data_IF_227570705465
#
_entry.id   IF_227570705465
#
_cell.length_a   1.000
_cell.length_b   1.000
_cell.length_c   1.000
_cell.angle_alpha   90.00
_cell.angle_beta   90.00
_cell.angle_gamma   90.00
#
_symmetry.space_group_name_H-M   'P 1'
#
loop_
_entity.id
_entity.type
_entity.pdbx_description
1 polymer ?
#
# COMPACT_ATOMS: atom_id res chain seq x y z
N UNK A 1 -11.10 -23.77 -13.12
CA UNK A 1 -9.83 -24.28 -13.53
C UNK A 1 -8.93 -22.49 -13.22
N UNK A 2 -8.10 -22.51 -12.08
CA UNK A 2 -7.47 -21.46 -11.70
C UNK A 2 -6.22 -21.43 -12.66
N UNK A 3 -6.08 -20.81 -13.75
CA UNK A 3 -4.63 -20.55 -14.54
C UNK A 3 -3.72 -20.13 -13.13
N UNK A 4 -2.81 -20.71 -13.47
CA UNK A 4 -1.65 -20.53 -12.33
C UNK A 4 -1.21 -19.38 -12.81
N UNK A 5 -1.41 -18.42 -12.22
CA UNK A 5 -0.93 -16.77 -12.15
C UNK A 5 0.33 -16.74 -12.02
N UNK A 6 1.20 -16.37 -12.94
CA UNK A 6 2.79 -16.31 -12.65
C UNK A 6 2.93 -15.20 -11.75
N UNK A 7 2.87 -15.66 -10.90
CA UNK A 7 3.05 -14.47 -9.69
C UNK A 7 4.53 -14.23 -9.32
N UNK A 8 5.29 -14.90 -9.88
CA UNK A 8 6.92 -14.87 -10.62
C UNK A 8 7.11 -13.11 -10.88
N UNK A 9 6.05 -13.34 -12.29
CA UNK A 9 6.25 -12.02 -12.94
C UNK A 9 5.52 -10.71 -12.25
N UNK A 10 5.06 -10.73 -11.03
CA UNK A 10 4.23 -10.24 -10.45
C UNK A 10 5.15 -9.52 -9.31
N UNK A 11 5.37 -8.19 -9.24
CA UNK A 11 5.83 -7.78 -7.69
C UNK A 11 4.96 -6.89 -6.92
N UNK A 12 4.42 -8.27 -6.60
CA UNK A 12 3.89 -8.16 -5.10
C UNK A 12 4.36 -8.09 -4.01
N UNK A 13 4.44 -7.11 -3.21
CA UNK A 13 5.10 -6.79 -1.97
C UNK A 13 5.32 -7.43 -0.55
N UNK A 14 6.19 -8.74 -0.58
CA UNK A 14 6.26 -9.21 0.38
C UNK A 14 7.08 -8.66 1.22
N UNK A 15 7.11 -8.03 1.91
CA UNK A 15 7.87 -7.57 3.08
C UNK A 15 7.22 -7.41 4.32
N UNK A 16 5.98 -7.97 4.69
CA UNK A 16 5.49 -8.75 5.53
C UNK A 16 4.94 -9.84 5.61
N UNK A 17 4.57 -10.95 6.30
CA UNK A 17 3.41 -12.31 6.58
C UNK A 17 3.08 -12.13 7.73
N UNK A 18 1.93 -12.12 7.34
CA UNK A 18 0.85 -11.82 8.89
C UNK A 18 0.10 -13.04 8.84
N UNK A 19 0.13 -14.16 9.64
CA UNK A 19 -0.71 -15.74 9.68
C UNK A 19 -1.69 -14.98 9.99
N UNK A 20 -2.77 -15.81 9.81
CA UNK A 20 -4.23 -15.94 10.41
C UNK A 20 -4.73 -16.88 11.44
N UNK A 21 -3.64 -16.77 12.55
CA UNK A 21 -3.81 -17.55 13.53
C UNK A 21 -4.68 -17.11 14.72
N UNK A 22 -5.06 -17.50 15.23
CA UNK A 22 -6.12 -17.39 16.05
C UNK A 22 -5.03 -16.97 17.70
N UNK A 23 -6.04 -15.58 18.18
CA UNK A 23 -4.84 -15.04 19.31
C UNK A 23 -5.16 -15.62 20.30
N UNK A 24 -5.59 -16.92 20.69
CA UNK A 24 -4.66 -17.63 21.76
C UNK A 24 -3.82 -18.93 21.10
N UNK A 25 -4.15 -19.24 19.71
CA UNK A 25 -3.21 -20.00 19.92
C UNK A 25 -1.57 -19.96 19.91
N UNK A 26 -0.71 -20.24 20.45
CA UNK A 26 0.36 -20.54 20.41
C UNK A 26 0.71 -21.74 19.93
N UNK A 27 1.82 -21.51 18.94
CA UNK A 27 2.31 -22.25 17.98
C UNK A 27 3.95 -22.34 17.71
N UNK A 28 4.65 -23.31 16.92
CA UNK A 28 6.02 -23.28 16.19
C UNK A 28 5.17 -23.40 14.60
N UNK A 29 6.18 -22.61 14.29
CA UNK A 29 6.06 -22.04 12.36
C UNK A 29 7.10 -23.05 11.82
N UNK A 30 6.45 -24.18 10.77
CA UNK A 30 7.16 -24.94 10.00
C UNK A 30 8.50 -24.75 9.15
N UNK A 31 8.84 -23.27 9.18
CA UNK A 31 9.21 -22.62 8.06
C UNK A 31 9.89 -21.11 8.82
N UNK A 32 11.40 -21.28 8.12
CA UNK A 32 12.23 -19.59 8.32
C UNK A 32 11.56 -18.59 7.97
N UNK A 33 11.37 -17.42 8.44
CA UNK A 33 11.12 -16.10 7.58
C UNK A 33 11.79 -15.27 8.77
N UNK A 34 12.30 -14.01 8.22
CA UNK A 34 12.61 -12.19 8.54
C UNK A 34 11.45 -11.50 8.02
N UNK A 35 10.28 -11.69 8.24
CA UNK A 35 9.02 -10.30 8.07
C UNK A 35 7.61 -11.40 8.43
N UNK A 36 7.64 -12.02 9.64
CA UNK A 36 6.90 -12.48 10.63
C UNK A 36 6.84 -10.98 11.16
N UNK A 37 5.10 -10.89 11.13
CA UNK A 37 4.41 -9.81 11.37
C UNK A 37 4.57 -9.69 12.90
N UNK A 38 5.05 -8.70 13.75
CA UNK A 38 5.05 -8.43 15.27
C UNK A 38 3.64 -9.32 15.65
N UNK A 39 2.23 -8.80 14.85
CA UNK A 39 1.30 -9.40 15.42
C UNK A 39 1.28 -10.78 15.38
N UNK A 40 1.74 -11.89 15.00
CA UNK A 40 1.55 -13.01 15.21
C UNK A 40 3.54 -13.34 16.30
N UNK A 41 4.16 -12.88 16.43
CA UNK A 41 5.40 -13.02 17.33
C UNK A 41 4.74 -13.37 18.67
N UNK A 42 3.82 -12.45 18.81
CA UNK A 42 3.71 -13.30 20.52
C UNK A 42 3.33 -14.48 20.28
N UNK A 43 2.37 -14.78 19.21
CA UNK A 43 1.81 -16.63 19.43
C UNK A 43 3.09 -17.27 18.85
N UNK A 44 4.10 -17.28 18.09
CA UNK A 44 4.95 -17.82 17.62
C UNK A 44 6.03 -18.36 18.50
N UNK A 45 6.30 -19.56 18.97
CA UNK A 45 6.98 -19.96 19.73
C UNK A 45 8.53 -19.80 19.55
N UNK A 46 8.78 -19.70 18.42
CA UNK A 46 10.12 -20.13 17.83
C UNK A 46 10.31 -18.63 16.92
N UNK A 47 9.94 -17.74 17.51
CA UNK A 47 9.80 -16.07 16.51
C UNK A 47 10.52 -15.00 17.65
N UNK A 48 11.46 -14.38 17.32
CA UNK A 48 11.79 -13.15 17.93
C UNK A 48 12.17 -11.95 17.43
N UNK A 49 11.70 -10.74 17.99
CA UNK A 49 12.16 -9.16 16.95
C UNK A 49 13.00 -9.30 17.84
N UNK A 50 14.21 -9.74 18.78
CA UNK A 50 15.19 -9.08 18.98
C UNK A 50 16.68 -9.03 18.25
N UNK A 51 16.73 -10.48 17.30
CA UNK A 51 17.69 -11.12 16.95
C UNK A 51 17.00 -10.84 15.39
N UNK A 52 16.87 -9.77 14.66
CA UNK A 52 16.43 -9.91 13.11
C UNK A 52 16.85 -8.57 12.75
N UNK A 53 18.40 -8.53 13.33
CA UNK A 53 19.22 -7.29 12.46
C UNK A 53 18.30 -5.24 12.55
N UNK A 54 17.41 -5.43 13.45
CA UNK A 54 16.01 -4.26 13.37
C UNK A 54 15.47 -3.96 12.26
N UNK A 55 14.88 -5.25 11.42
CA UNK A 55 14.24 -5.40 9.85
C UNK A 55 12.82 -4.69 10.66
N UNK A 56 12.32 -3.96 9.74
CA UNK A 56 10.64 -3.27 10.22
C UNK A 56 10.64 -2.72 8.81
N UNK A 57 9.30 -2.40 8.82
CA UNK A 57 8.02 -2.15 7.85
C UNK A 57 7.43 -1.00 8.12
N UNK A 58 7.76 -0.29 7.44
CA UNK A 58 6.78 1.33 7.30
C UNK A 58 5.23 1.23 7.16
N UNK A 59 4.64 1.64 8.26
CA UNK A 59 3.32 1.35 8.03
C UNK A 59 2.44 2.87 8.45
N UNK A 60 1.61 3.34 7.64
CA UNK A 60 1.34 5.12 7.72
C UNK A 60 0.72 4.95 9.01
N UNK A 61 0.65 6.46 9.37
CA UNK A 61 0.21 7.04 10.92
C UNK A 61 -1.47 6.80 10.83
N UNK A 62 -2.06 6.85 9.39
CA UNK A 62 -3.41 7.00 9.66
C UNK A 62 -4.10 8.51 10.14
N UNK A 63 -4.94 8.80 10.58
CA UNK A 63 -6.11 9.83 10.84
C UNK A 63 -6.08 10.30 11.86
N UNK A 64 -6.06 8.95 12.78
CA UNK A 64 -7.05 8.41 13.92
C UNK A 64 -6.06 9.45 15.24
N UNK A 65 -6.14 8.97 16.54
CA UNK A 65 -5.30 9.25 17.34
C UNK A 65 -4.20 8.96 17.45
N UNK A 66 -3.19 9.84 17.56
CA UNK A 66 -1.73 8.82 17.75
C UNK A 66 -0.98 8.92 16.23
N UNK A 67 -2.10 9.59 15.03
CA UNK A 67 -1.85 9.26 13.97
C UNK A 67 -1.00 10.84 13.38
N UNK A 68 -1.16 10.89 11.72
CA UNK A 68 -1.18 13.06 11.72
C UNK A 68 -1.37 13.68 12.45
N UNK A 69 -0.47 14.45 12.69
CA UNK A 69 -0.99 15.87 13.53
C UNK A 69 -1.44 16.82 12.48
N UNK A 70 -2.78 17.73 13.91
CA UNK A 70 -3.62 18.60 12.73
C UNK A 70 -3.37 19.72 11.88
N UNK A 71 -1.97 19.78 11.97
CA UNK A 71 -1.11 20.87 10.90
C UNK A 71 -1.14 19.83 9.78
N UNK A 72 -0.53 18.76 9.52
CA UNK A 72 -0.26 17.48 8.88
C UNK A 72 -1.41 17.75 8.07
N UNK A 73 -2.65 17.34 8.80
CA UNK A 73 -4.30 17.26 7.77
C UNK A 73 -4.39 18.45 7.23
N UNK A 74 -4.13 19.64 7.83
CA UNK A 74 -4.64 20.70 7.20
C UNK A 74 -3.59 20.76 5.61
N UNK A 75 -2.41 21.11 5.58
CA UNK A 75 -1.31 21.30 4.86
C UNK A 75 -1.90 20.08 4.02
N UNK A 76 -2.30 18.87 4.06
CA UNK A 76 -2.58 17.94 2.86
C UNK A 76 -3.66 18.03 2.27
N UNK A 77 -4.99 18.49 2.86
CA UNK A 77 -6.42 19.25 2.60
C UNK A 77 -6.54 20.20 1.78
N UNK A 78 -5.49 21.41 1.81
CA UNK A 78 -4.95 22.42 1.17
C UNK A 78 -4.30 22.35 -0.07
N UNK A 79 -3.69 21.27 -0.07
CA UNK A 79 -2.70 20.71 -1.57
C UNK A 79 -4.08 20.06 -2.35
N UNK A 80 -4.60 19.32 -2.32
CA UNK A 80 -5.56 18.81 -2.55
C UNK A 80 -6.72 19.34 -2.81
N UNK A 81 -7.25 20.97 -2.17
CA UNK A 81 -8.11 21.50 -2.84
C UNK A 81 -7.44 21.95 -4.06
N UNK A 82 -6.41 22.47 -3.02
CA UNK A 82 -5.74 23.87 -4.81
C UNK A 82 -5.40 23.03 -5.73
N UNK A 83 -5.35 21.52 -6.32
CA UNK A 83 -5.36 20.76 -7.38
C UNK A 83 -6.88 20.85 -7.45
N UNK A 84 -7.94 20.61 -7.24
CA UNK A 84 -9.36 20.58 -7.42
C UNK A 84 -9.84 21.62 -7.81
N UNK A 85 -9.37 22.99 -7.13
CA UNK A 85 -9.34 24.60 -7.46
C UNK A 85 -8.78 24.98 -9.12
N UNK A 86 -7.65 23.90 -9.44
CA UNK A 86 -7.28 24.13 -10.58
C UNK A 86 -7.52 23.40 -11.84
N UNK A 87 -8.84 22.62 -11.42
CA UNK A 87 -9.32 21.22 -12.40
C UNK A 87 -8.90 20.64 -12.39
N UNK A 88 -8.39 19.95 -11.44
CA UNK A 88 -7.87 18.74 -10.75
C UNK A 88 -9.27 17.79 -10.61
N UNK A 89 -9.06 16.40 -10.90
CA UNK A 89 -10.22 15.45 -10.02
C UNK A 89 -9.87 14.42 -9.95
N UNK A 90 -10.05 13.30 -9.38
CA UNK A 90 -9.79 12.12 -8.56
C UNK A 90 -10.98 11.32 -8.66
N UNK A 91 -10.79 9.49 -9.09
CA UNK A 91 -11.51 8.87 -9.88
C UNK A 91 -11.12 7.21 -9.00
N UNK A 92 -12.12 6.64 -8.47
CA UNK A 92 -11.73 5.58 -7.86
C UNK A 92 -11.33 4.75 -8.75
N UNK A 93 -10.16 3.74 -8.57
CA UNK A 93 -9.71 2.86 -9.72
C UNK A 93 -10.45 1.83 -10.26
N UNK A 94 -11.91 1.50 -9.68
CA UNK A 94 -12.84 0.91 -9.53
C UNK A 94 -13.67 1.19 -10.85
N UNK A 95 -13.77 2.54 -11.39
CA UNK A 95 -13.93 3.17 -12.48
C UNK A 95 -13.30 2.74 -13.88
N UNK A 96 -11.73 2.34 -13.54
CA UNK A 96 -11.57 2.04 -14.89
C UNK A 96 -11.39 0.71 -14.96
N UNK A 97 -11.17 -0.09 -16.70
CA UNK A 97 -11.50 -1.46 -16.30
C UNK A 97 -10.07 -1.96 -16.52
N UNK A 98 -9.27 -3.40 -16.38
CA UNK A 98 -8.23 -4.20 -15.78
C UNK A 98 -7.28 -3.52 -17.18
N UNK A 99 -7.99 -3.05 -18.16
CA UNK A 99 -6.64 -2.20 -19.19
C UNK A 99 -6.70 -1.39 -19.14
N UNK A 100 -7.84 -0.24 -19.16
CA UNK A 100 -7.73 0.86 -18.58
C UNK A 100 -6.09 1.41 -17.61
N UNK A 101 -6.42 0.91 -16.17
CA UNK A 101 -5.71 1.05 -15.15
C UNK A 101 -4.46 0.30 -15.28
N UNK A 102 -4.26 -0.52 -15.68
CA UNK A 102 -2.86 -1.34 -16.65
C UNK A 102 -2.01 0.11 -17.31
N UNK A 103 -2.93 0.18 -18.31
CA UNK A 103 -2.41 1.29 -19.63
C UNK A 103 -1.81 2.52 -18.18
N UNK A 104 -2.93 3.08 -17.30
CA UNK A 104 -2.54 4.48 -16.73
C UNK A 104 -1.34 4.21 -16.00
N UNK A 105 -1.48 2.93 -15.13
CA UNK A 105 -0.29 2.72 -13.96
C UNK A 105 1.20 2.68 -15.30
N UNK A 106 1.08 2.06 -16.38
CA UNK A 106 2.43 2.01 -17.39
C UNK A 106 3.02 3.18 -17.43
N UNK A 107 1.93 3.78 -18.10
CA UNK A 107 2.21 5.35 -18.58
C UNK A 107 3.00 6.02 -17.68
N UNK A 108 2.18 6.48 -16.29
CA UNK A 108 2.79 7.03 -15.00
C UNK A 108 3.95 6.54 -14.56
N UNK A 109 4.48 5.02 -14.44
CA UNK A 109 5.40 4.56 -14.24
C UNK A 109 6.35 4.88 -14.71
N UNK A 110 6.37 5.19 -16.19
CA UNK A 110 7.50 5.36 -17.48
C UNK A 110 7.62 6.49 -17.52
N UNK A 111 6.71 7.85 -17.17
CA UNK A 111 6.91 8.84 -16.56
C UNK A 111 7.89 9.62 -15.42
N UNK A 112 7.44 8.54 -14.37
CA UNK A 112 7.98 8.85 -13.22
C UNK A 112 10.03 8.09 -12.93
N UNK A 113 9.92 7.12 -13.54
CA UNK A 113 11.18 6.03 -13.66
C UNK A 113 12.11 5.73 -15.39
N UNK A 114 11.37 6.47 -16.06
CA UNK A 114 12.04 6.40 -17.83
C UNK A 114 12.38 5.10 -18.39
N UNK A 115 11.50 4.12 -18.10
CA UNK A 115 11.11 3.08 -18.35
C UNK A 115 9.87 2.77 -18.04
N UNK A 116 9.61 1.60 -19.60
CA UNK A 116 7.93 1.03 -19.07
C UNK A 116 8.48 -0.18 -17.72
N UNK A 117 7.34 -0.70 -17.60
CA UNK A 117 7.58 -1.84 -16.35
C UNK A 117 7.33 -3.55 -17.52
N UNK A 118 8.38 -4.35 -17.58
CA UNK A 118 8.29 -5.54 -18.10
C UNK A 118 6.81 -6.35 -18.51
N UNK A 119 5.58 -6.02 -17.65
CA UNK A 119 4.73 -7.32 -16.56
C UNK A 119 3.13 -6.84 -17.39
N UNK A 120 2.97 -6.20 -18.65
CA UNK A 120 1.89 -5.70 -18.83
C UNK A 120 0.28 -6.47 -18.99
N UNK A 121 0.87 -7.62 -19.63
CA UNK A 121 -0.12 -8.73 -19.80
C UNK A 121 -0.26 -9.21 -18.23
N UNK A 122 0.45 -10.04 -17.20
CA UNK A 122 0.42 -10.34 -15.60
C UNK A 122 -0.24 -8.87 -15.59
N UNK A 123 -0.06 -8.30 -15.57
CA UNK A 123 -0.74 -6.76 -14.60
C UNK A 123 -2.63 -6.68 -15.02
N UNK A 124 -2.58 -6.86 -16.05
CA UNK A 124 -4.19 -6.79 -16.65
C UNK A 124 -4.51 -8.01 -16.05
N UNK A 125 -4.01 -9.63 -16.01
CA UNK A 125 -4.71 -11.04 -15.64
C UNK A 125 -4.97 -10.67 -14.17
N UNK A 126 -3.57 -9.93 -13.62
CA UNK A 126 -3.76 -10.24 -11.88
C UNK A 126 -5.14 -9.11 -11.48
N UNK A 127 -5.13 -7.89 -11.87
CA UNK A 127 -6.01 -6.76 -12.02
C UNK A 127 -7.96 -7.59 -12.43
N UNK A 128 -7.48 -8.13 -13.40
CA UNK A 128 -8.82 -8.97 -13.75
C UNK A 128 -9.11 -9.70 -12.63
N UNK A 129 -8.51 -10.87 -11.85
CA UNK A 129 -8.48 -11.66 -11.20
C UNK A 129 -8.73 -11.37 -10.01
N UNK A 130 -8.12 -10.67 -9.78
CA UNK A 130 -8.15 -9.83 -7.99
C UNK A 130 -8.92 -8.47 -8.19
N UNK A 131 -9.85 -8.24 -9.06
CA UNK A 131 -10.45 -6.52 -8.78
C UNK A 131 -11.05 -6.17 -8.00
N UNK A 132 -11.50 -6.90 -6.95
CA UNK A 132 -11.98 -6.89 -5.62
C UNK A 132 -11.38 -6.53 -4.57
N UNK A 133 -9.97 -6.89 -5.02
CA UNK A 133 -8.43 -7.14 -4.09
C UNK A 133 -7.61 -5.44 -4.13
N UNK A 134 -8.12 -4.61 -5.50
CA UNK A 134 -7.58 -3.40 -5.61
C UNK A 134 -8.34 -2.23 -4.99
N UNK A 135 -7.04 -1.14 -4.22
CA UNK A 135 -7.90 0.01 -3.90
C UNK A 135 -7.28 1.47 -4.05
N UNK A 136 -7.58 2.58 -4.08
CA UNK A 136 -7.19 3.59 -4.00
C UNK A 136 -7.88 4.62 -5.48
N UNK A 137 -7.05 5.65 -5.71
CA UNK A 137 -7.45 6.54 -6.70
C UNK A 137 -6.64 6.94 -7.95
N UNK A 138 -7.12 7.38 -9.16
CA UNK A 138 -6.33 7.51 -10.01
C UNK A 138 -6.39 9.62 -9.62
N UNK A 139 -5.30 9.92 -9.95
CA UNK A 139 -5.59 11.76 -9.91
C UNK A 139 -5.61 11.69 -11.66
N UNK A 140 -6.53 12.62 -12.09
CA UNK A 140 -6.28 12.96 -13.02
C UNK A 140 -6.28 14.90 -13.71
N UNK A 141 -5.73 15.29 -14.40
CA UNK A 141 -5.76 17.06 -14.50
C UNK A 141 -6.08 17.49 -15.84
N UNK A 142 -6.46 17.97 -16.51
CA UNK A 142 -7.09 18.11 -17.97
C UNK A 142 -7.75 16.69 -18.27
N UNK A 143 -8.59 15.90 -17.32
CA UNK A 143 -9.26 14.72 -17.71
C UNK A 143 -8.02 13.77 -18.09
N UNK A 144 -6.96 14.26 -18.18
CA UNK A 144 -5.85 13.36 -18.10
C UNK A 144 -5.04 12.16 -16.78
N UNK A 145 -4.84 10.90 -16.74
CA UNK A 145 -4.52 10.65 -15.63
C UNK A 145 -2.74 11.45 -15.40
N UNK A 146 -2.40 11.65 -13.77
CA UNK A 146 -1.16 12.97 -13.49
C UNK A 146 -0.83 11.65 -12.20
N UNK A 147 -1.68 11.02 -11.69
CA UNK A 147 -0.94 10.23 -10.42
C UNK A 147 -1.70 8.92 -9.61
N UNK A 148 -1.40 7.82 -10.10
CA UNK A 148 -1.81 6.52 -9.50
C UNK A 148 -0.94 5.91 -8.32
N UNK A 149 -1.41 5.31 -7.54
CA UNK A 149 -0.69 4.23 -6.11
C UNK A 149 -1.15 2.67 -6.86
N UNK A 150 -0.68 1.72 -7.32
CA UNK A 150 -1.40 0.45 -7.41
C UNK A 150 -1.22 -0.27 -5.83
N UNK A 151 -2.50 -0.16 -5.46
CA UNK A 151 -2.30 -0.34 -3.54
C UNK A 151 -3.00 -2.49 -3.92
N UNK A 152 -3.14 -3.02 -3.14
CA UNK A 152 -4.17 -4.24 -2.66
C UNK A 152 -4.89 -3.92 -1.53
N UNK A 153 -5.68 -4.42 -1.46
CA UNK A 153 -6.63 -4.58 -0.31
C UNK A 153 -6.15 -6.12 0.08
N UNK A 154 -6.63 -6.71 1.48
CA UNK A 154 -6.73 -7.82 2.31
C UNK A 154 -7.30 -7.48 3.32
N UNK A 155 -9.16 -7.77 3.37
CA UNK A 155 -9.92 -7.60 4.72
C UNK A 155 -9.45 -8.86 6.23
N UNK A 156 -9.51 -8.57 7.14
CA UNK A 156 -9.11 -10.09 7.96
C UNK A 156 -10.40 -9.41 9.14
N UNK A 157 -10.80 -10.34 10.23
CA UNK A 157 -11.27 -9.76 11.00
C UNK A 157 -11.31 -9.02 11.79
N UNK A 158 -9.64 -8.39 12.24
CA UNK A 158 -9.70 -7.61 13.20
C UNK A 158 -8.72 -6.29 12.36
N UNK A 159 -8.50 -6.35 11.16
CA UNK A 159 -8.00 -5.43 10.75
C UNK A 159 -7.91 -5.18 8.91
N UNK A 160 -7.65 -3.79 8.09
CA UNK A 160 -7.27 -3.87 6.76
C UNK A 160 -6.13 -3.34 6.16
N UNK A 161 -5.99 -4.33 5.65
CA UNK A 161 -4.13 -4.67 5.04
C UNK A 161 -4.21 -3.21 3.65
N UNK A 162 -3.58 -2.63 3.77
CA UNK A 162 -3.39 -1.78 2.49
C UNK A 162 -1.94 -1.77 2.36
N UNK A 163 -1.68 -2.55 0.96
CA UNK A 163 0.12 -2.72 0.38
C UNK A 163 0.00 -1.91 -0.59
N UNK A 164 0.80 -0.51 -0.68
CA UNK A 164 1.17 -0.02 -1.71
C UNK A 164 2.17 -0.59 -2.39
N UNK A 165 2.18 -1.13 -3.73
CA UNK A 165 3.41 -1.85 -4.17
C UNK A 165 4.55 -1.11 -4.74
N UNK A 166 3.74 0.32 -5.97
CA UNK A 166 4.45 1.48 -6.55
C UNK A 166 3.33 2.03 -6.88
N UNK A 167 3.65 3.15 -7.80
CA UNK A 167 3.05 4.20 -8.29
C UNK A 167 3.89 4.90 -9.02
N UNK A 168 2.96 5.65 -10.17
CA UNK A 168 3.77 6.68 -10.89
C UNK A 168 2.94 8.00 -10.93
N UNK A 169 3.53 9.17 -11.42
CA UNK A 169 3.28 10.62 -11.27
C UNK A 169 4.08 11.09 -12.12
N UNK A 170 2.96 11.95 -13.16
CA UNK A 170 3.86 13.05 -13.66
C UNK A 170 4.37 14.33 -13.77
N UNK A 171 5.35 14.18 -13.81
CA UNK A 171 6.66 15.29 -13.28
C UNK A 171 6.26 16.68 -14.28
N UNK A 172 5.12 16.66 -15.10
CA UNK A 172 4.79 18.26 -15.76
C UNK A 172 3.86 18.54 -14.56
N UNK A 173 3.14 17.94 -13.78
CA UNK A 173 2.45 18.64 -12.56
C UNK A 173 3.18 18.58 -11.25
N UNK A 174 4.27 18.97 -10.86
CA UNK A 174 5.43 18.64 -9.82
C UNK A 174 4.65 20.01 -8.84
N UNK A 175 4.34 21.15 -9.53
CA UNK A 175 3.99 22.16 -8.54
C UNK A 175 2.62 21.86 -8.57
N UNK A 176 1.79 21.09 -7.95
CA UNK A 176 1.14 20.38 -7.21
C UNK A 176 1.18 19.72 -6.41
N UNK A 177 2.32 18.74 -6.71
CA UNK A 177 3.08 17.54 -5.81
C UNK A 177 1.87 16.21 -6.04
N UNK A 178 1.40 15.80 -7.28
CA UNK A 178 0.57 15.00 -7.48
C UNK A 178 1.03 13.30 -6.22
N UNK A 179 2.39 12.92 -6.58
CA UNK A 179 2.35 12.12 -5.64
C UNK A 179 2.20 12.19 -4.00
N UNK A 180 2.34 13.63 -3.61
CA UNK A 180 1.55 13.83 -2.62
C UNK A 180 0.04 13.40 -1.97
N UNK A 181 -0.76 14.42 -3.30
CA UNK A 181 -2.07 14.06 -3.01
C UNK A 181 -2.47 12.82 -3.60
N UNK A 182 -2.04 12.17 -3.80
CA UNK A 182 -2.28 10.74 -4.11
C UNK A 182 -2.06 10.18 -3.23
N UNK A 183 -0.75 10.21 -2.35
CA UNK A 183 -0.75 9.27 -1.19
C UNK A 183 -1.94 9.83 0.03
N UNK A 184 -1.81 10.69 0.48
CA UNK A 184 -2.89 11.52 1.14
C UNK A 184 -4.68 11.11 1.01
N UNK A 185 -4.98 10.86 -0.40
CA UNK A 185 -6.23 10.39 -0.70
C UNK A 185 -6.17 9.30 -0.03
N UNK A 186 -5.27 8.36 -0.58
CA UNK A 186 -5.09 6.86 -0.11
C UNK A 186 -5.13 6.37 1.30
N UNK A 187 -4.54 6.96 2.01
CA UNK A 187 -4.23 6.78 3.00
C UNK A 187 -4.86 7.19 4.15
N UNK A 188 -5.37 8.62 3.77
CA UNK A 188 -7.16 9.04 4.39
C UNK A 188 -8.14 7.58 4.46
N UNK A 189 -8.54 7.45 2.86
CA UNK A 189 -9.59 6.67 2.65
C UNK A 189 -9.32 5.67 2.75
N UNK A 190 -8.03 5.06 3.19
CA UNK A 190 -8.23 3.28 3.17
C UNK A 190 -8.11 3.76 5.41
N UNK A 191 -7.80 4.61 6.03
CA UNK A 191 -8.18 4.60 7.81
C UNK A 191 -9.63 5.39 7.64
N UNK A 192 -10.36 5.78 6.50
CA UNK A 192 -11.92 5.69 6.62
C UNK A 192 -12.40 4.60 6.82
N UNK A 193 -12.34 3.83 5.93
CA UNK A 193 -13.02 2.61 5.36
C UNK A 193 -13.05 1.58 6.63
N UNK A 194 -11.18 1.41 7.29
CA UNK A 194 -10.95 0.72 8.10
C UNK A 194 -11.89 1.02 9.27
N UNK A 195 -12.01 2.67 9.84
CA UNK A 195 -12.87 2.81 10.91
C UNK A 195 -13.91 2.54 10.91
N UNK A 196 -14.41 3.12 9.64
CA UNK A 196 -16.48 2.80 9.99
C UNK A 196 -16.78 1.21 10.20
N UNK A 197 -15.80 0.14 9.55
CA UNK A 197 -15.45 -1.21 9.56
C UNK A 197 -15.12 -1.30 11.02
N UNK A 198 -15.22 -0.49 12.12
CA UNK A 198 -14.18 -0.97 13.58
C UNK A 198 -13.13 -1.72 13.32
N UNK A 199 -12.35 -1.58 12.19
CA UNK A 199 -10.86 -2.47 11.86
C UNK A 199 -9.99 -1.77 12.16
N UNK A 200 -8.32 -1.48 12.20
CA UNK A 200 -7.27 -1.48 12.51
C UNK A 200 -6.80 -1.35 11.05
N UNK A 201 -6.58 -0.10 10.55
CA UNK A 201 -6.35 -0.01 9.54
C UNK A 201 -4.01 -0.43 9.33
N UNK A 202 -4.15 -1.19 8.45
CA UNK A 202 -3.00 -1.84 8.34
C UNK A 202 -2.14 -1.47 7.31
N UNK A 203 -1.75 0.12 6.45
CA UNK A 203 -1.16 0.61 5.59
C UNK A 203 0.07 0.46 5.64
N UNK A 204 0.90 -0.58 4.26
CA UNK A 204 2.11 -0.76 4.37
C UNK A 204 2.76 0.16 3.05
N UNK A 205 3.62 0.69 3.21
CA UNK A 205 4.83 1.15 2.54
C UNK A 205 5.96 0.20 2.29
N UNK A 206 5.88 -0.66 2.90
CA UNK A 206 7.05 -1.63 2.62
C UNK A 206 8.37 -1.29 3.04
N UNK A 207 9.52 -1.96 3.04
CA UNK A 207 10.76 -1.59 3.61
C UNK A 207 11.32 0.27 4.15
N UNK A 208 12.30 0.09 5.12
CA UNK A 208 12.29 1.62 4.84
C UNK A 208 13.63 2.01 4.25
N UNK A 209 13.51 1.88 2.98
CA UNK A 209 14.87 2.11 2.33
C UNK A 209 14.73 3.63 1.40
N UNK A 210 13.42 4.75 1.86
CA UNK A 210 13.71 6.15 1.44
C UNK A 210 12.93 6.85 2.25
N UNK A 211 13.45 7.92 2.51
CA UNK A 211 13.66 9.01 3.65
C UNK A 211 12.26 9.48 3.77
N UNK A 212 11.28 10.24 2.21
CA UNK A 212 10.19 10.82 2.57
C UNK A 212 8.97 9.68 3.17
N UNK A 213 9.13 8.19 3.48
CA UNK A 213 8.55 7.37 3.89
C UNK A 213 8.24 7.74 5.27
N UNK A 214 9.41 8.19 6.35
CA UNK A 214 9.40 8.94 7.54
C UNK A 214 8.13 9.81 7.57
N UNK A 215 8.08 10.66 6.57
CA UNK A 215 6.76 11.91 6.86
C UNK A 215 5.30 10.92 7.06
N UNK A 216 4.91 9.92 6.15
CA UNK A 216 3.92 8.97 6.25
C UNK A 216 3.62 8.10 7.32
N UNK A 217 4.98 7.42 7.79
CA UNK A 217 4.67 6.24 8.54
C UNK A 217 5.73 5.95 9.76
N UNK A 218 5.21 5.43 10.84
CA UNK A 218 5.86 4.79 11.78
C UNK A 218 6.36 3.36 11.11
N UNK A 219 7.66 2.72 12.04
CA UNK A 219 8.41 1.86 11.74
C UNK A 219 7.94 0.78 12.73
N UNK A 220 7.40 -0.04 12.37
CA UNK A 220 6.65 -1.71 13.17
C UNK A 220 7.67 -2.54 12.84
N UNK A 221 8.64 -3.24 14.29
CA UNK A 221 9.49 -4.60 13.48
C UNK A 221 8.70 -5.90 13.18
N UNK A 222 9.67 -6.29 12.51
CA UNK A 222 10.17 -7.54 12.16
C UNK A 222 10.34 -8.83 12.82
N UNK A 223 9.72 -9.75 12.71
CA UNK A 223 10.29 -11.19 13.53
C UNK A 223 10.50 -11.96 12.93
N UNK A 224 11.90 -12.85 13.10
CA UNK A 224 12.29 -14.08 12.61
C UNK A 224 11.82 -15.24 13.32
N UNK A 225 12.01 -16.10 12.33
CA UNK A 225 11.11 -17.31 12.72
C UNK A 225 12.52 -18.25 12.83
N UNK A 226 13.11 -18.65 13.78
CA UNK A 226 14.29 -19.61 14.43
C UNK A 226 13.43 -21.21 13.68
N UNK A 227 13.73 -21.46 13.15
CA UNK A 227 13.35 -23.10 12.73
C UNK A 227 13.40 -23.48 13.56
N UNK A 228 12.41 -24.78 14.54
CA UNK A 228 12.68 -25.92 15.13
C UNK A 228 13.50 -26.59 14.61
#
# INVERSE_FOLDING_TARGET
MLKELALISIHLIMDEIILPLCPDLKTSLPFKTKILSCINCGNTRNATLNYNSQRSICLAKGCGEGGYSSSTKSSRRRELKRFLNAGGEFVEQSHFSPEQLTLIYCDLFEKRWGRKPGNKSEMIDMISSLREMFFGYVLLFDGKPCAFQLITKAESPKWICFDYVNGGFDRLHDSFCPGTIVTWLNVNSAYDLSSSMGKTMRYSFGKPTAGYKERWCYRSPLGRVLAA
#
